data_IF_411297036401
#
_entry.id   IF_411297036401
#
_cell.length_a   1.000
_cell.length_b   1.000
_cell.length_c   1.000
_cell.angle_alpha   90.00
_cell.angle_beta   90.00
_cell.angle_gamma   90.00
#
_symmetry.space_group_name_H-M   'P 1'
#
loop_
_entity.id
_entity.type
_entity.pdbx_description
1 polymer ?
#
# COMPACT_ATOMS: atom_id res chain seq x y z
N UNK A 1 8.53 -19.19 8.71
CA UNK A 1 9.37 -17.86 9.27
C UNK A 1 9.90 -17.22 8.07
N UNK A 2 9.62 -15.78 7.88
CA UNK A 2 10.42 -15.22 6.32
C UNK A 2 11.68 -15.55 6.81
N UNK A 3 12.60 -15.92 5.67
CA UNK A 3 13.91 -15.23 5.09
C UNK A 3 13.68 -14.12 4.85
N UNK A 4 13.62 -13.19 5.50
CA UNK A 4 13.47 -11.90 5.01
C UNK A 4 14.86 -10.77 5.24
N UNK A 5 15.61 -10.68 4.54
CA UNK A 5 16.68 -10.10 4.31
C UNK A 5 16.87 -8.49 3.85
N UNK A 6 16.69 -7.40 5.16
CA UNK A 6 16.70 -5.86 4.63
C UNK A 6 17.59 -6.11 3.41
N UNK A 7 18.75 -5.94 3.44
CA UNK A 7 20.02 -5.96 1.85
C UNK A 7 19.22 -6.59 0.71
N UNK A 8 18.44 -7.26 0.21
CA UNK A 8 17.64 -8.18 -0.63
C UNK A 8 16.56 -6.71 -1.01
N UNK A 9 16.01 -6.56 0.04
CA UNK A 9 14.75 -5.07 0.13
C UNK A 9 15.27 -4.45 -0.92
N UNK A 10 16.72 -3.68 -0.82
CA UNK A 10 17.04 -2.92 -1.80
C UNK A 10 16.61 -3.81 -3.23
N UNK A 11 16.80 -4.60 -3.62
CA UNK A 11 16.39 -5.14 -5.06
C UNK A 11 15.03 -5.77 -4.68
N UNK A 12 14.21 -5.48 -3.79
CA UNK A 12 12.60 -5.49 -3.50
C UNK A 12 11.78 -6.45 -5.02
N UNK A 13 12.38 -5.68 -6.03
CA UNK A 13 11.15 -6.64 -7.01
C UNK A 13 12.09 -7.62 -7.39
N UNK A 14 13.32 -7.59 -7.15
CA UNK A 14 13.80 -9.05 -7.99
C UNK A 14 13.57 -10.31 -7.17
N UNK A 15 13.62 -9.98 -5.40
CA UNK A 15 14.13 -10.65 -3.86
C UNK A 15 12.15 -11.07 -3.92
N UNK A 16 11.05 -10.23 -3.88
CA UNK A 16 10.04 -10.32 -3.17
C UNK A 16 8.84 -10.03 -4.01
N UNK A 17 8.97 -9.65 -5.23
CA UNK A 17 7.74 -9.70 -5.16
C UNK A 17 6.39 -10.05 -5.48
N UNK A 18 6.30 -11.61 -5.32
CA UNK A 18 5.12 -12.14 -5.14
C UNK A 18 4.51 -11.81 -3.64
N UNK A 19 5.63 -11.65 -2.66
CA UNK A 19 5.01 -10.87 -1.45
C UNK A 19 4.86 -9.86 -1.25
N UNK A 20 5.09 -8.60 -1.97
CA UNK A 20 4.59 -7.19 -1.82
C UNK A 20 3.37 -7.18 -3.03
N UNK A 21 2.91 -7.98 -3.79
CA UNK A 21 2.07 -8.35 -4.71
C UNK A 21 0.67 -8.90 -3.21
N UNK A 22 1.20 -10.18 -2.70
CA UNK A 22 -0.04 -10.48 -2.21
C UNK A 22 0.01 -8.98 -0.71
N UNK A 23 0.63 -8.47 -0.27
CA UNK A 23 0.23 -7.56 0.68
C UNK A 23 -0.23 -6.30 0.34
N UNK A 24 -0.20 -5.83 -1.20
CA UNK A 24 -1.30 -4.68 -1.72
C UNK A 24 -2.48 -5.52 -1.85
N UNK A 25 -2.70 -6.91 -2.72
CA UNK A 25 -4.13 -7.65 -2.91
C UNK A 25 -4.32 -7.82 -1.34
N UNK A 26 -4.10 -8.15 -0.33
CA UNK A 26 -4.33 -8.33 1.12
C UNK A 26 -5.50 -6.81 1.40
N UNK A 27 -4.11 -5.43 1.48
CA UNK A 27 -4.88 -4.44 1.94
C UNK A 27 -6.16 -4.17 1.05
N UNK A 28 -5.65 -4.05 -0.27
CA UNK A 28 -6.88 -3.49 -1.44
C UNK A 28 -8.24 -4.73 -0.98
N UNK A 29 -8.19 -5.90 -0.62
CA UNK A 29 -9.34 -6.50 -0.33
C UNK A 29 -9.80 -6.16 0.88
N UNK A 30 -9.26 -5.63 1.93
CA UNK A 30 -9.52 -5.05 2.88
C UNK A 30 -10.10 -3.47 3.41
N UNK A 31 -9.63 -2.79 2.31
CA UNK A 31 -10.59 -1.57 2.06
C UNK A 31 -11.40 -1.43 1.36
N UNK A 32 -11.58 -2.46 0.16
CA UNK A 32 -13.16 -2.57 -0.77
C UNK A 32 -13.96 -3.13 0.19
N UNK A 33 -14.17 -4.27 1.47
CA UNK A 33 -14.97 -4.58 2.17
C UNK A 33 -15.63 -3.70 3.22
N UNK A 34 -14.71 -2.33 3.44
CA UNK A 34 -14.97 -1.20 4.26
C UNK A 34 -15.24 0.01 4.07
N UNK A 35 -14.80 0.23 2.92
CA UNK A 35 -15.13 1.47 2.08
C UNK A 35 -15.68 1.28 0.88
N UNK A 36 -15.73 2.57 0.14
CA UNK A 36 -16.46 2.77 -1.05
C UNK A 36 -15.51 1.83 -2.11
N UNK A 37 -16.30 0.60 -3.12
CA UNK A 37 -15.50 -0.12 -4.09
C UNK A 37 -14.89 1.66 -4.90
N UNK A 38 -15.59 2.21 -5.31
CA UNK A 38 -15.09 2.85 -6.52
C UNK A 38 -14.11 3.99 -6.14
N UNK A 39 -14.31 4.22 -4.96
CA UNK A 39 -13.17 4.83 -4.20
C UNK A 39 -11.57 4.42 -4.08
N UNK A 40 -12.11 3.19 -3.57
CA UNK A 40 -10.88 2.12 -3.38
C UNK A 40 -10.37 2.06 -4.47
N UNK A 41 -10.71 1.46 -5.49
CA UNK A 41 -10.44 1.01 -7.10
C UNK A 41 -9.34 2.07 -7.38
N UNK A 42 -9.83 3.35 -7.15
CA UNK A 42 -9.72 4.60 -8.27
C UNK A 42 -8.10 5.01 -7.28
N UNK A 43 -7.82 4.88 -5.88
CA UNK A 43 -6.90 4.66 -5.28
C UNK A 43 -6.24 4.43 -5.21
N UNK A 44 -6.12 2.66 -5.35
CA UNK A 44 -5.40 1.33 -5.88
C UNK A 44 -4.74 1.55 -7.38
N UNK A 45 -5.39 1.82 -8.25
CA UNK A 45 -5.10 2.17 -9.82
C UNK A 45 -4.39 3.71 -10.19
N UNK A 46 -4.57 4.44 -9.48
CA UNK A 46 -4.13 5.95 -10.05
C UNK A 46 -3.24 6.76 -8.82
N UNK A 47 -3.05 6.26 -7.68
CA UNK A 47 -2.15 6.23 -6.69
C UNK A 47 -1.00 5.48 -6.33
N UNK A 48 -1.94 4.03 -5.66
CA UNK A 48 -0.96 3.12 -5.16
C UNK A 48 -0.12 2.47 -6.47
N UNK A 49 -0.82 2.27 -7.52
CA UNK A 49 0.14 2.22 -8.60
C UNK A 49 1.33 2.44 -8.70
N UNK A 50 1.48 4.02 -8.28
CA UNK A 50 3.05 4.66 -7.85
C UNK A 50 3.63 4.89 -6.70
N UNK A 51 2.64 4.01 -6.24
CA UNK A 51 3.73 3.78 -4.52
C UNK A 51 4.68 3.24 -4.68
N UNK A 52 5.74 3.27 -3.64
CA UNK A 52 7.08 2.58 -3.63
C UNK A 52 6.83 2.18 -2.02
N UNK A 53 6.66 1.08 -1.72
CA UNK A 53 7.37 0.42 -0.03
C UNK A 53 8.79 0.36 0.05
N UNK A 54 9.06 1.23 1.38
CA UNK A 54 10.58 1.10 2.02
C UNK A 54 10.36 0.27 3.67
N UNK A 55 11.68 -0.79 3.64
CA UNK A 55 12.06 -0.88 4.57
C UNK A 55 12.30 0.03 5.72
N UNK A 56 12.28 0.54 6.78
CA UNK A 56 12.62 1.53 7.68
C UNK A 56 13.71 0.82 8.65
N UNK A 57 13.82 -0.50 8.83
CA UNK A 57 14.67 -1.23 10.05
C UNK A 57 12.98 -1.52 10.65
N UNK A 58 13.97 -2.74 12.01
CA UNK A 58 13.05 -3.33 13.21
C UNK A 58 11.50 -3.77 12.83
N UNK A 59 11.13 -3.99 11.72
CA UNK A 59 10.12 -4.64 10.72
C UNK A 59 9.15 -3.29 10.63
N UNK A 60 9.29 -2.55 10.69
CA UNK A 60 8.30 -1.18 9.86
C UNK A 60 8.72 -0.89 8.40
N UNK A 61 7.77 -0.41 7.99
CA UNK A 61 7.89 -0.03 6.30
C UNK A 61 6.93 1.04 6.20
N UNK A 62 7.45 2.32 5.17
CA UNK A 62 7.02 3.23 5.05
C UNK A 62 6.44 3.22 2.83
N UNK A 63 4.85 3.84 2.77
CA UNK A 63 4.67 3.85 1.60
C UNK A 63 5.00 5.07 1.41
N UNK A 64 5.84 5.41 0.48
CA UNK A 64 6.34 6.35 -0.38
C UNK A 64 4.85 6.97 -1.31
N UNK A 65 4.20 8.09 -1.46
CA UNK A 65 3.09 8.14 -2.09
C UNK A 65 3.54 8.98 -3.50
N UNK A 66 3.01 9.30 -4.46
CA UNK A 66 3.19 10.09 -5.72
C UNK A 66 2.96 11.69 -5.45
N UNK A 67 3.57 12.41 -5.67
CA UNK A 67 3.12 13.99 -5.81
C UNK A 67 1.63 14.43 -6.02
N UNK A 68 0.88 14.95 -5.11
CA UNK A 68 -0.85 15.45 -5.40
C UNK A 68 -1.35 13.92 -5.80
N UNK A 69 -1.41 13.43 -4.70
CA UNK A 69 -2.10 12.12 -5.06
C UNK A 69 -3.96 12.23 -5.31
N UNK A 70 -4.56 13.22 -4.71
CA UNK A 70 -6.15 13.64 -5.27
C UNK A 70 -6.15 14.33 -6.18
N UNK A 71 -5.28 14.63 -6.99
CA UNK A 71 -4.84 15.40 -7.91
C UNK A 71 -4.95 14.65 -9.07
N UNK A 72 -4.52 13.14 -8.91
CA UNK A 72 -4.40 11.96 -9.51
C UNK A 72 -6.04 11.36 -9.63
N UNK A 73 -6.51 11.17 -8.82
CA UNK A 73 -7.90 10.55 -8.82
C UNK A 73 -9.21 11.46 -9.88
N UNK A 74 -9.70 10.29 -10.98
CA UNK A 74 -10.61 11.12 -12.18
C UNK A 74 -11.59 9.79 -11.80
N UNK A 75 -12.65 10.20 -12.76
CA UNK A 75 -13.78 9.66 -12.40
C UNK A 75 -14.60 9.24 -11.34
N UNK A 76 -13.82 9.69 -10.43
CA UNK A 76 -14.91 9.43 -8.65
C UNK A 76 -14.62 10.84 -7.80
N UNK A 77 -15.75 10.76 -7.65
CA UNK A 77 -16.40 12.48 -7.06
C UNK A 77 -16.25 12.25 -5.52
N UNK A 78 -14.88 12.71 -5.43
CA UNK A 78 -14.99 12.65 -3.61
C UNK A 78 -14.19 14.13 -3.12
N UNK A 79 -14.82 14.42 -1.81
CA UNK A 79 -13.91 15.67 -1.16
C UNK A 79 -13.16 14.91 -0.90
N UNK A 80 -12.04 15.86 -0.46
CA UNK A 80 -10.36 16.24 -0.52
C UNK A 80 -10.35 15.23 0.95
N UNK A 81 -10.47 15.59 1.77
CA UNK A 81 -10.85 15.22 3.28
C UNK A 81 -11.26 13.67 3.69
N UNK A 82 -12.09 13.32 2.74
CA UNK A 82 -12.30 11.98 2.65
C UNK A 82 -11.58 11.28 2.16
N UNK A 83 -11.30 11.61 0.72
CA UNK A 83 -9.76 10.71 0.39
C UNK A 83 -8.61 11.17 0.74
N UNK A 84 -8.13 11.96 1.64
CA UNK A 84 -6.90 11.25 2.37
C UNK A 84 -7.24 10.40 3.35
N UNK A 85 -8.41 11.04 4.51
CA UNK A 85 -8.63 9.74 5.16
C UNK A 85 -8.13 8.25 4.72
N UNK A 86 -9.52 7.80 3.55
CA UNK A 86 -9.47 6.74 2.84
C UNK A 86 -8.19 6.24 2.21
N UNK A 87 -7.06 7.11 2.26
CA UNK A 87 -5.84 6.55 1.64
C UNK A 87 -4.89 6.40 2.83
N UNK A 88 -4.74 7.20 3.51
CA UNK A 88 -4.10 7.29 4.81
C UNK A 88 -4.46 5.79 5.42
N UNK A 89 -5.24 5.37 5.61
CA UNK A 89 -6.37 3.83 6.05
C UNK A 89 -5.74 2.85 5.18
N UNK A 90 -5.61 3.28 3.87
CA UNK A 90 -5.23 2.53 2.70
C UNK A 90 -3.49 1.89 2.69
N UNK A 91 -3.13 3.11 3.11
CA UNK A 91 -1.55 3.31 3.03
C UNK A 91 -1.02 2.35 4.39
N UNK A 92 -1.67 2.70 5.60
CA UNK A 92 -1.46 1.73 6.96
C UNK A 92 -1.49 0.52 6.59
N UNK A 93 -2.61 0.16 5.95
CA UNK A 93 -3.21 -1.12 5.92
C UNK A 93 -1.83 -2.32 5.03
N UNK A 94 -1.46 -1.26 4.25
CA UNK A 94 -0.11 -1.89 3.24
C UNK A 94 0.84 -2.12 3.99
N UNK A 95 1.59 -1.22 4.92
CA UNK A 95 2.32 -1.30 5.88
C UNK A 95 1.89 -2.61 6.52
N UNK A 96 0.61 -2.65 7.39
CA UNK A 96 0.35 -3.54 7.86
C UNK A 96 0.30 -4.88 7.47
N UNK A 97 0.05 -5.05 6.48
CA UNK A 97 0.12 -6.45 5.42
C UNK A 97 1.64 -6.15 4.61
N UNK A 98 2.74 -5.77 4.64
CA UNK A 98 3.64 -5.84 4.43
C UNK A 98 4.38 -6.91 5.85
N UNK A 99 4.25 -6.26 6.74
CA UNK A 99 4.60 -6.48 8.44
C UNK A 99 4.26 -8.08 8.15
N UNK A 100 2.64 -8.20 8.24
CA UNK A 100 1.99 -10.02 8.57
C UNK A 100 2.62 -10.74 6.90
N UNK A 101 3.23 -10.43 5.85
CA UNK A 101 3.45 -11.22 5.00
C UNK A 101 4.92 -11.21 5.60
N UNK A 102 5.82 -10.57 6.08
CA UNK A 102 7.60 -10.60 5.88
C UNK A 102 7.47 -11.22 7.43
N UNK A 103 6.46 -11.62 8.12
CA UNK A 103 6.60 -12.10 9.64
C UNK A 103 6.88 -11.47 10.80
N UNK A 104 6.52 -9.66 10.85
CA UNK A 104 6.92 -9.00 11.86
C UNK A 104 5.59 -8.37 12.41
N UNK A 105 4.43 -9.11 12.33
CA UNK A 105 3.14 -9.68 12.86
C UNK A 105 2.85 -10.26 13.64
#
# INVERSE_FOLDING_TARGET
>A
MADFDPEKFEDKYANYFPELQQAYKNAFNRMNDRYDSELVHAIDQQVLNESEPFYEGDGEFRIELPDDPHGRVTGVLVEEDRFEEVLEIHVEEIETELRRVFGFA
#
